data_IF_633516208967
#
_entry.id   IF_633516208967
#
_cell.length_a   1.000
_cell.length_b   1.000
_cell.length_c   1.000
_cell.angle_alpha   90.00
_cell.angle_beta   90.00
_cell.angle_gamma   90.00
#
_symmetry.space_group_name_H-M   'P 1'
#
loop_
_entity.id
_entity.type
_entity.pdbx_description
1 polymer ?
#
# COMPACT_ATOMS: atom_id res chain seq x y z
N UNK A 1 -40.00 1.85 59.44
CA UNK A 1 -40.14 2.21 58.09
C UNK A 1 -39.45 3.71 57.88
N UNK A 2 -39.20 4.47 58.63
CA UNK A 2 -37.93 5.46 57.80
C UNK A 2 -36.33 4.94 57.90
N UNK A 3 -36.06 3.81 58.45
CA UNK A 3 -34.93 3.75 58.34
C UNK A 3 -34.49 2.87 56.93
N UNK A 4 -35.72 1.74 56.85
CA UNK A 4 -35.76 1.66 55.74
C UNK A 4 -36.14 2.02 54.76
N UNK A 5 -36.40 3.12 54.63
CA UNK A 5 -37.03 3.94 52.79
C UNK A 5 -35.29 4.75 53.12
N UNK A 6 -34.50 5.28 54.04
CA UNK A 6 -33.46 5.98 54.37
C UNK A 6 -32.41 5.03 53.67
N UNK A 7 -32.40 3.48 53.81
CA UNK A 7 -31.17 2.87 53.34
C UNK A 7 -31.65 2.29 51.49
N UNK A 8 -33.22 2.45 51.47
CA UNK A 8 -33.55 1.91 50.43
C UNK A 8 -33.00 3.38 49.33
N UNK A 9 -33.19 4.62 49.60
CA UNK A 9 -32.77 5.99 48.77
C UNK A 9 -30.81 6.04 48.95
N UNK A 10 -30.49 5.94 49.33
CA UNK A 10 -28.90 5.60 49.41
C UNK A 10 -28.56 4.53 48.56
N UNK A 11 -28.90 3.61 48.66
CA UNK A 11 -28.64 2.26 47.66
C UNK A 11 -29.09 2.65 45.85
N UNK A 12 -30.45 3.53 45.81
CA UNK A 12 -30.86 4.17 44.90
C UNK A 12 -29.73 4.97 44.20
N UNK A 13 -29.41 5.88 44.71
CA UNK A 13 -28.09 6.98 45.11
C UNK A 13 -26.67 6.61 44.29
N UNK A 14 -26.40 5.34 45.09
CA UNK A 14 -25.20 4.81 44.72
C UNK A 14 -25.24 4.30 43.14
N UNK A 15 -26.48 3.73 43.12
CA UNK A 15 -26.56 2.86 41.69
C UNK A 15 -26.61 4.05 40.40
N UNK A 16 -26.90 4.80 40.85
CA UNK A 16 -27.33 5.86 39.87
C UNK A 16 -25.63 6.14 39.30
N UNK A 17 -24.89 6.86 40.84
CA UNK A 17 -23.69 7.47 40.59
C UNK A 17 -23.04 6.10 40.17
N UNK A 18 -22.75 4.94 40.14
CA UNK A 18 -22.15 3.96 39.48
C UNK A 18 -22.65 3.94 38.07
N UNK A 19 -23.46 4.09 37.76
CA UNK A 19 -24.29 4.33 36.30
C UNK A 19 -23.69 5.18 35.49
N UNK A 20 -23.57 6.66 36.09
CA UNK A 20 -22.82 7.98 35.65
C UNK A 20 -22.06 8.08 35.08
N UNK A 21 -20.83 7.14 35.35
CA UNK A 21 -19.71 6.98 34.33
C UNK A 21 -19.58 6.46 33.61
N UNK A 22 -20.87 5.29 32.80
CA UNK A 22 -20.48 4.42 31.50
C UNK A 22 -20.77 4.93 30.78
N UNK A 23 -20.36 6.24 30.27
CA UNK A 23 -20.49 7.09 29.12
C UNK A 23 -18.97 6.18 28.05
N UNK A 24 -18.84 5.69 27.54
CA UNK A 24 -18.13 5.31 26.25
C UNK A 24 -18.75 5.55 25.30
N UNK A 25 -18.35 6.66 24.66
CA UNK A 25 -18.66 6.98 23.51
C UNK A 25 -17.89 5.42 22.49
N UNK A 26 -18.99 4.94 22.21
CA UNK A 26 -18.88 4.18 20.70
C UNK A 26 -18.41 5.03 19.44
N UNK A 27 -17.14 5.66 19.41
CA UNK A 27 -16.69 5.87 18.44
C UNK A 27 -17.16 4.59 17.17
N UNK A 28 -18.57 4.89 16.84
CA UNK A 28 -19.11 4.06 15.57
C UNK A 28 -17.40 3.24 14.57
N UNK A 29 -18.37 2.31 13.40
CA UNK A 29 -17.10 2.34 12.29
C UNK A 29 -17.39 3.29 11.21
N UNK A 30 -16.74 4.12 11.71
CA UNK A 30 -15.90 5.73 10.78
C UNK A 30 -14.98 5.31 10.03
N UNK A 31 -15.59 5.69 8.35
CA UNK A 31 -14.69 5.43 7.65
C UNK A 31 -13.48 6.26 7.43
N UNK A 32 -12.06 5.86 7.67
CA UNK A 32 -10.93 5.97 7.98
C UNK A 32 -10.12 7.25 6.74
N UNK A 33 -11.42 6.74 5.85
CA UNK A 33 -10.76 7.75 4.24
C UNK A 33 -9.85 7.04 3.56
N UNK A 34 -9.06 7.80 3.15
CA UNK A 34 -7.88 7.40 2.23
C UNK A 34 -7.64 8.40 1.27
N UNK A 35 -6.15 8.07 0.27
CA UNK A 35 -6.05 8.46 -0.72
C UNK A 35 -7.16 7.82 -2.21
N UNK A 36 -6.90 8.50 -3.60
CA UNK A 36 -7.87 7.67 -4.48
C UNK A 36 -7.12 6.45 -4.83
N UNK A 37 -6.06 6.37 -4.98
CA UNK A 37 -5.08 5.35 -5.26
C UNK A 37 -4.94 4.50 -3.85
N UNK A 38 -5.60 4.36 -2.83
CA UNK A 38 -5.15 3.38 -1.65
C UNK A 38 -4.81 2.05 -1.69
N UNK A 39 -5.77 1.59 -2.63
CA UNK A 39 -5.72 0.05 -2.79
C UNK A 39 -4.64 -0.26 -3.90
N UNK A 40 -3.70 0.16 -4.41
CA UNK A 40 -2.62 0.44 -5.19
C UNK A 40 -1.46 0.81 -4.46
N UNK A 41 -1.74 1.43 -3.45
CA UNK A 41 -0.23 2.22 -2.48
C UNK A 41 -0.19 0.91 -1.83
N UNK A 42 1.37 1.14 -1.88
CA UNK A 42 2.08 0.46 -0.51
C UNK A 42 3.73 0.64 -1.05
N UNK A 43 4.72 -0.19 -0.36
CA UNK A 43 6.03 -1.00 -0.10
C UNK A 43 5.84 -1.95 -0.49
N UNK A 44 6.69 -2.58 -1.62
CA UNK A 44 7.07 -4.05 -2.16
C UNK A 44 8.29 -4.10 -2.27
N UNK A 45 8.78 -5.39 -1.83
CA UNK A 45 9.79 -6.03 -2.49
C UNK A 45 9.74 -7.04 -3.42
N UNK A 46 10.34 -6.60 -4.46
CA UNK A 46 10.21 -7.03 -5.79
C UNK A 46 11.88 -7.87 -6.25
N UNK A 47 11.83 -8.80 -6.89
CA UNK A 47 12.55 -9.17 -7.84
C UNK A 47 12.81 -8.46 -9.20
N UNK A 48 13.98 -8.67 -10.28
CA UNK A 48 13.47 -7.87 -11.35
C UNK A 48 14.24 -9.55 -12.26
N UNK A 49 13.46 -9.80 -13.26
CA UNK A 49 13.54 -11.08 -14.13
C UNK A 49 13.95 -10.12 -15.40
N UNK A 50 14.80 -10.75 -16.00
CA UNK A 50 14.72 -10.77 -17.64
C UNK A 50 14.40 -12.30 -18.71
N UNK A 51 13.58 -12.15 -19.38
CA UNK A 51 13.46 -13.62 -19.74
C UNK A 51 13.15 -15.00 -18.95
N UNK A 52 12.28 -14.50 -17.86
CA UNK A 52 11.98 -14.86 -16.70
C UNK A 52 13.04 -16.19 -15.53
N UNK A 53 14.33 -15.28 -16.11
CA UNK A 53 15.51 -15.45 -14.86
C UNK A 53 15.48 -14.36 -14.12
N UNK A 54 15.90 -14.43 -12.66
CA UNK A 54 16.48 -13.43 -11.81
C UNK A 54 17.48 -12.75 -12.14
N UNK A 55 17.83 -11.39 -12.19
CA UNK A 55 18.76 -11.05 -12.45
C UNK A 55 19.34 -9.93 -11.35
N UNK A 56 17.83 -9.46 -10.58
CA UNK A 56 18.25 -8.71 -9.44
C UNK A 56 17.49 -9.48 -8.28
N UNK A 57 17.44 -9.57 -6.84
CA UNK A 57 17.30 -10.42 -5.92
C UNK A 57 16.56 -8.64 -5.53
N UNK A 58 15.66 -9.34 -4.45
CA UNK A 58 14.80 -7.76 -3.38
C UNK A 58 15.24 -7.08 -3.19
N UNK A 59 14.35 -5.95 -4.24
CA UNK A 59 14.77 -4.50 -3.55
C UNK A 59 13.10 -4.14 -2.94
N UNK A 60 13.62 -2.95 -2.30
CA UNK A 60 12.30 -2.13 -2.31
C UNK A 60 11.99 -1.04 -2.73
N UNK A 61 10.76 -1.09 -3.59
CA UNK A 61 10.15 -0.19 -3.93
C UNK A 61 8.72 0.42 -3.40
N UNK A 62 8.36 1.61 -3.74
CA UNK A 62 6.89 2.22 -3.68
C UNK A 62 5.94 2.61 -4.55
N UNK A 63 4.38 2.22 -4.10
CA UNK A 63 3.78 2.73 -5.02
C UNK A 63 2.71 3.98 -4.23
N UNK A 64 2.43 5.04 -4.87
CA UNK A 64 1.99 5.79 -3.77
C UNK A 64 1.11 7.09 -5.14
N UNK A 65 0.05 7.51 -3.90
CA UNK A 65 -0.55 9.01 -4.30
C UNK A 65 -0.17 9.85 -5.13
N UNK A 66 -0.61 10.66 -6.10
CA UNK A 66 0.01 12.13 -6.33
C UNK A 66 -0.75 12.89 -5.89
N UNK A 67 0.04 14.40 -5.89
CA UNK A 67 -0.89 14.93 -4.80
C UNK A 67 -1.91 15.78 -5.85
N UNK A 68 -2.27 15.49 -6.61
CA UNK A 68 -3.32 15.70 -7.24
C UNK A 68 -4.81 14.73 -6.71
N UNK A 69 -4.50 13.73 -6.33
CA UNK A 69 -5.30 12.65 -5.59
C UNK A 69 -6.69 12.82 -6.18
N UNK A 70 -6.96 13.05 -7.92
CA UNK A 70 -7.75 12.57 -8.48
C UNK A 70 -7.93 11.00 -9.01
N UNK A 71 -7.04 9.80 -9.08
CA UNK A 71 -7.28 8.18 -9.07
C UNK A 71 -6.84 8.28 -10.31
N UNK A 72 -6.59 8.84 -11.22
CA UNK A 72 -5.96 8.89 -12.37
C UNK A 72 -4.76 8.22 -13.26
N UNK A 73 -3.53 8.70 -11.79
CA UNK A 73 -2.27 7.83 -11.75
C UNK A 73 -1.50 7.75 -10.58
N UNK A 74 -0.26 7.24 -10.55
CA UNK A 74 0.07 7.03 -9.29
C UNK A 74 1.65 6.89 -9.43
N UNK A 75 2.45 7.55 -8.21
CA UNK A 75 3.73 7.39 -8.42
C UNK A 75 4.17 5.94 -8.04
N UNK A 76 5.20 5.43 -8.96
CA UNK A 76 6.20 4.73 -9.39
C UNK A 76 7.74 4.90 -8.70
N UNK A 77 8.37 4.66 -7.66
CA UNK A 77 9.51 4.83 -7.22
C UNK A 77 10.12 4.04 -6.87
N UNK A 78 11.14 3.45 -7.27
CA UNK A 78 12.01 2.37 -7.12
C UNK A 78 13.45 3.09 -5.97
N UNK A 79 13.22 4.44 -5.71
CA UNK A 79 14.27 4.48 -4.60
C UNK A 79 15.51 4.46 -5.10
N UNK A 80 16.22 4.77 -6.33
CA UNK A 80 17.53 3.86 -6.69
C UNK A 80 17.56 2.66 -6.81
N UNK A 81 17.02 1.83 -6.05
CA UNK A 81 17.20 0.33 -6.11
C UNK A 81 17.15 -0.68 -7.01
N UNK A 82 16.85 -0.50 -8.15
CA UNK A 82 16.51 -1.83 -9.21
C UNK A 82 16.98 -0.67 -10.37
N UNK A 83 17.03 0.10 -11.36
CA UNK A 83 17.14 1.18 -12.25
C UNK A 83 17.00 2.91 -12.04
N UNK A 84 17.29 3.57 -10.73
CA UNK A 84 17.06 4.62 -10.31
C UNK A 84 15.93 5.41 -11.10
N UNK A 85 14.68 5.14 -11.25
CA UNK A 85 13.25 5.90 -11.65
C UNK A 85 12.37 5.77 -10.70
N UNK A 86 11.61 6.74 -11.04
CA UNK A 86 10.26 6.92 -10.79
C UNK A 86 9.52 7.98 -11.82
N UNK A 87 8.16 7.37 -11.75
CA UNK A 87 7.56 7.85 -12.76
C UNK A 87 5.81 7.83 -12.22
N UNK A 88 5.29 8.42 -12.64
CA UNK A 88 3.91 8.37 -12.34
C UNK A 88 3.41 7.93 -13.66
N UNK A 89 2.41 6.66 -13.55
CA UNK A 89 1.70 5.83 -14.55
C UNK A 89 0.22 6.05 -14.30
N UNK A 90 -0.32 5.96 -15.24
CA UNK A 90 -1.75 5.81 -15.34
C UNK A 90 -2.35 4.91 -14.67
N UNK A 91 -3.53 4.57 -14.00
CA UNK A 91 -4.16 4.12 -13.52
C UNK A 91 -5.48 3.32 -13.93
N UNK A 92 -5.70 2.03 -13.77
CA UNK A 92 -7.37 1.73 -13.83
C UNK A 92 -7.75 1.23 -12.35
N UNK A 93 -8.22 1.76 -11.59
CA UNK A 93 -8.41 1.30 -10.06
C UNK A 93 -9.32 0.18 -10.27
N UNK A 94 -10.58 -0.01 -10.85
CA UNK A 94 -11.33 -0.84 -11.08
C UNK A 94 -10.25 -2.63 -11.33
N UNK A 95 -9.91 -2.34 -12.04
CA UNK A 95 -9.02 -3.48 -12.67
C UNK A 95 -7.42 -3.48 -11.63
N UNK A 96 -7.28 -2.60 -10.88
CA UNK A 96 -5.63 -2.62 -10.20
C UNK A 96 -4.68 -3.19 -10.93
N UNK A 97 -4.81 -1.96 -11.89
CA UNK A 97 -3.83 -2.22 -12.83
C UNK A 97 -3.25 -0.87 -13.21
N UNK A 98 -2.29 -0.88 -14.21
CA UNK A 98 -1.02 0.73 -14.62
C UNK A 98 -0.50 -0.17 -15.77
N UNK A 99 -0.65 0.93 -16.50
CA UNK A 99 0.64 0.90 -17.75
C UNK A 99 1.07 2.28 -17.94
N UNK A 100 1.69 2.62 -18.97
CA UNK A 100 2.04 4.31 -19.84
C UNK A 100 3.26 4.03 -20.68
N UNK A 101 3.36 4.84 -21.54
CA UNK A 101 4.64 4.62 -22.15
C UNK A 101 5.04 6.33 -22.24
N UNK A 102 6.35 6.35 -22.23
CA UNK A 102 7.48 7.17 -22.44
C UNK A 102 6.97 8.26 -21.34
N UNK A 103 6.74 7.31 -19.89
CA UNK A 103 7.03 8.24 -18.77
C UNK A 103 8.69 8.84 -18.72
N UNK A 104 8.35 10.00 -18.47
CA UNK A 104 9.75 10.63 -18.12
C UNK A 104 9.97 10.44 -16.30
N UNK A 105 11.44 9.93 -16.24
CA UNK A 105 11.68 10.06 -14.68
C UNK A 105 11.78 11.67 -14.20
N UNK A 106 11.46 11.33 -13.16
CA UNK A 106 11.86 12.60 -11.85
C UNK A 106 12.63 12.09 -11.07
N UNK A 107 13.95 11.59 -11.80
CA UNK A 107 15.14 11.55 -10.56
C UNK A 107 15.99 12.93 -11.47
N UNK A 108 16.51 13.46 -10.17
CA UNK A 108 17.29 14.36 -10.28
C UNK A 108 18.57 14.03 -11.36
N UNK A 109 18.75 14.48 -12.42
CA UNK A 109 19.80 14.11 -12.62
C UNK A 109 20.08 13.04 -14.17
N UNK A 110 19.12 12.51 -14.19
CA UNK A 110 19.33 11.34 -14.67
C UNK A 110 17.86 11.24 -15.58
N UNK A 111 17.80 11.58 -16.54
CA UNK A 111 16.66 11.61 -17.50
C UNK A 111 16.71 10.52 -18.42
N UNK A 112 15.74 9.68 -17.94
CA UNK A 112 15.50 8.82 -19.01
C UNK A 112 13.86 8.44 -18.81
N UNK A 113 13.76 7.98 -20.00
CA UNK A 113 11.84 7.11 -20.04
C UNK A 113 11.82 5.80 -19.89
N UNK A 114 10.56 5.70 -18.92
CA UNK A 114 10.34 4.28 -18.95
C UNK A 114 8.74 3.64 -20.01
N UNK A 115 8.93 2.75 -20.14
CA UNK A 115 7.84 2.25 -20.75
C UNK A 115 7.23 1.14 -19.50
N UNK A 116 6.06 1.47 -18.95
CA UNK A 116 5.48 0.07 -18.27
C UNK A 116 4.20 -0.70 -18.83
N UNK A 117 3.86 -1.94 -18.85
CA UNK A 117 3.39 -2.61 -19.72
C UNK A 117 3.05 -3.88 -18.18
N UNK A 118 2.00 -4.51 -18.93
CA UNK A 118 1.28 -4.88 -17.85
C UNK A 118 1.20 -5.17 -16.23
N UNK A 119 1.61 -3.82 -15.75
CA UNK A 119 1.39 -3.43 -14.24
C UNK A 119 -0.01 -4.13 -13.91
N UNK A 120 -0.24 -4.80 -12.47
CA UNK A 120 -0.93 -5.22 -11.82
C UNK A 120 -0.78 -5.71 -10.08
N UNK A 121 -2.15 -4.96 -9.40
CA UNK A 121 -2.12 -6.02 -8.19
C UNK A 121 -2.75 -6.31 -7.85
N UNK A 122 -2.28 -8.00 -7.63
CA UNK A 122 -3.29 -8.62 -6.86
C UNK A 122 -3.48 -9.02 -5.38
N UNK A 123 -4.72 -8.58 -4.80
CA UNK A 123 -5.22 -9.06 -3.72
C UNK A 123 -4.74 -10.50 -3.42
N UNK A 124 -4.27 -10.53 -2.16
CA UNK A 124 -4.13 -11.74 -1.56
C UNK A 124 -3.61 -12.59 -2.69
N UNK A 125 -2.33 -12.02 -3.26
CA UNK A 125 -2.15 -13.15 -4.78
C UNK A 125 -0.69 -13.47 -4.68
N UNK A 126 0.12 -13.18 -3.23
CA UNK A 126 1.81 -13.57 -3.20
C UNK A 126 1.53 -14.51 -1.80
N UNK A 127 2.63 -14.55 -1.62
CA UNK A 127 3.07 -15.32 -0.25
C UNK A 127 4.46 -14.76 -0.37
N UNK A 128 4.11 -14.02 1.01
CA UNK A 128 5.69 -13.52 1.50
C UNK A 128 6.33 -14.46 1.83
N UNK A 129 8.43 -14.17 1.82
CA UNK A 129 9.67 -15.23 2.83
C UNK A 129 8.77 -15.93 3.55
N UNK A 130 8.36 -14.97 4.89
CA UNK A 130 7.84 -15.21 6.39
C UNK A 130 6.66 -16.42 5.85
N UNK A 131 5.67 -16.95 4.77
CA UNK A 131 5.13 -17.57 4.64
C UNK A 131 3.45 -17.05 5.04
N UNK A 132 3.25 -15.19 4.59
CA UNK A 132 2.17 -15.02 4.86
C UNK A 132 1.46 -14.80 3.27
N UNK A 133 0.03 -14.80 3.46
CA UNK A 133 -0.64 -14.63 2.18
C UNK A 133 -0.89 -13.01 2.52
N UNK A 134 -0.18 -12.36 0.98
CA UNK A 134 -0.30 -11.32 1.22
C UNK A 134 -0.78 -10.38 -0.06
N UNK A 135 -0.72 -9.06 -1.16
CA UNK A 135 -1.03 -8.49 -1.95
C UNK A 135 0.05 -9.12 -2.84
N UNK A 136 0.13 -8.72 -4.42
CA UNK A 136 1.44 -8.94 -5.43
C UNK A 136 1.47 -8.04 -5.97
N UNK A 137 2.31 -7.73 -6.55
CA UNK A 137 2.61 -6.64 -7.63
C UNK A 137 3.55 -7.07 -8.69
N UNK A 138 3.11 -7.09 -10.42
CA UNK A 138 3.62 -7.21 -11.04
C UNK A 138 4.09 -6.40 -12.34
N UNK A 139 4.73 -5.75 -12.68
CA UNK A 139 4.77 -5.40 -14.16
C UNK A 139 6.02 -5.20 -15.03
N UNK A 140 5.76 -4.93 -16.20
CA UNK A 140 6.91 -4.96 -17.12
C UNK A 140 7.66 -3.65 -17.39
N UNK A 141 8.96 -3.51 -17.43
CA UNK A 141 9.15 -2.35 -17.88
C UNK A 141 10.16 -2.15 -18.80
N UNK A 142 10.79 -1.40 -19.84
CA UNK A 142 11.25 -1.00 -20.36
C UNK A 142 12.02 0.79 -20.26
N UNK A 143 13.50 0.47 -20.00
CA UNK A 143 14.02 1.80 -19.88
C UNK A 143 14.45 2.72 -20.99
N UNK A 144 14.88 3.45 -21.21
CA UNK A 144 15.11 4.16 -22.90
C UNK A 144 16.73 4.39 -23.10
N UNK A 145 17.00 3.86 -22.06
CA UNK A 145 19.34 3.96 -21.83
C UNK A 145 19.50 2.42 -22.13
N UNK A 146 18.23 1.39 -22.07
CA UNK A 146 18.81 0.09 -22.33
C UNK A 146 17.45 -0.67 -23.74
N UNK A 147 17.49 0.05 -24.74
CA UNK A 147 16.06 0.04 -25.47
C UNK A 147 16.20 -1.26 -25.91
N UNK A 148 14.87 -2.15 -26.05
CA UNK A 148 14.60 -3.52 -26.14
C UNK A 148 14.63 -4.38 -25.07
N UNK A 149 15.29 -4.38 -24.33
CA UNK A 149 15.92 -5.32 -22.84
C UNK A 149 13.80 -4.93 -21.54
N UNK A 150 13.41 -5.95 -21.80
CA UNK A 150 12.20 -5.84 -21.28
C UNK A 150 12.04 -7.08 -19.92
N UNK A 151 12.25 -5.76 -18.50
CA UNK A 151 11.74 -6.36 -17.45
C UNK A 151 11.31 -6.59 -16.81
N UNK A 152 10.95 -7.87 -16.40
CA UNK A 152 9.90 -8.32 -15.53
C UNK A 152 10.07 -7.70 -14.29
N UNK A 153 9.23 -7.13 -13.65
CA UNK A 153 9.56 -6.82 -11.90
C UNK A 153 8.46 -7.16 -11.36
N UNK A 154 8.61 -8.20 -10.48
CA UNK A 154 7.29 -8.80 -9.56
C UNK A 154 7.62 -8.80 -8.36
N UNK A 155 6.93 -8.69 -7.04
CA UNK A 155 6.91 -9.29 -5.86
C UNK A 155 5.92 -9.30 -4.85
N UNK A 156 6.07 -8.62 -3.81
CA UNK A 156 5.08 -8.83 -2.87
C UNK A 156 4.94 -7.49 -1.98
N UNK A 157 3.59 -7.63 -1.27
CA UNK A 157 3.36 -6.22 -0.47
C UNK A 157 4.48 -6.40 1.27
N UNK A 158 4.93 -5.46 1.54
CA UNK A 158 5.86 -5.22 2.69
C UNK A 158 4.91 -5.17 3.69
N UNK A 159 5.32 -6.64 4.48
CA UNK A 159 4.81 -6.66 5.84
C UNK A 159 4.93 -6.02 7.16
N UNK A 160 6.23 -5.66 7.25
CA UNK A 160 6.91 -4.94 8.59
C UNK A 160 7.26 -6.14 9.90
N UNK A 161 7.08 -7.39 9.01
CA UNK A 161 7.68 -8.60 9.85
C UNK A 161 9.26 -8.85 9.81
N UNK A 162 9.98 -8.87 10.27
CA UNK A 162 11.44 -8.80 10.42
C UNK A 162 12.21 -10.10 9.63
N UNK A 163 10.92 -11.47 9.53
CA UNK A 163 11.27 -12.59 8.91
C UNK A 163 10.95 -12.37 7.26
N UNK A 164 10.21 -11.10 6.57
CA UNK A 164 9.93 -10.70 5.34
C UNK A 164 10.90 -9.68 4.80
N UNK A 165 11.60 -9.01 5.66
CA UNK A 165 12.42 -7.69 5.02
C UNK A 165 13.83 -8.50 4.48
N UNK A 166 14.40 -7.77 3.37
CA UNK A 166 15.30 -7.88 2.99
C UNK A 166 16.25 -6.98 2.23
#
# INVERSE_FOLDING_TARGET
>A
MKKLKQNITRILAAVLVLTSFAACDEVGDTNPGGTSTKDMSGDWYVQTLVNGTVVADYALISTYNTSANDGKEMWIDDHGHVWDFKVKSPVTLSALSFAGSNLASSVDGYDINVNITEGKITKNGATSTGGHTVDGISFKAEFSDDPGTIYEIKGYKRTGFYEDEH
#
